data_IF_622306577353
#
_entry.id   IF_622306577353
#
_cell.length_a   1.000
_cell.length_b   1.000
_cell.length_c   1.000
_cell.angle_alpha   90.00
_cell.angle_beta   90.00
_cell.angle_gamma   90.00
#
_symmetry.space_group_name_H-M   'P 1'
#
loop_
_entity.id
_entity.type
_entity.pdbx_description
1 polymer ?
#
# COMPACT_ATOMS: atom_id res chain seq x y z
N UNK A 1 -14.99 -12.56 -12.23
CA UNK A 1 -14.46 -14.02 -11.80
C UNK A 1 -12.79 -14.13 -12.87
N UNK A 2 -12.15 -13.03 -12.37
CA UNK A 2 -11.13 -12.90 -13.35
C UNK A 2 -10.03 -14.15 -12.96
N UNK A 3 -9.92 -13.83 -11.95
CA UNK A 3 -8.73 -15.28 -10.95
C UNK A 3 -8.81 -16.81 -11.36
N UNK A 4 -10.31 -17.15 -11.45
CA UNK A 4 -10.91 -18.54 -11.48
C UNK A 4 -10.18 -19.25 -12.13
N UNK A 5 -9.61 -20.56 -11.60
CA UNK A 5 -8.94 -21.52 -12.59
C UNK A 5 -7.20 -21.06 -13.52
N UNK A 6 -7.13 -20.22 -12.65
CA UNK A 6 -5.46 -19.43 -13.51
C UNK A 6 -4.74 -20.04 -12.41
N UNK A 7 -3.58 -20.50 -12.65
CA UNK A 7 -1.66 -20.38 -12.19
C UNK A 7 -1.64 -19.65 -11.38
N UNK A 8 -0.89 -20.11 -10.50
CA UNK A 8 0.02 -19.13 -9.37
C UNK A 8 0.79 -18.25 -10.08
N UNK A 9 1.85 -18.34 -10.99
CA UNK A 9 2.33 -17.75 -12.00
C UNK A 9 1.10 -16.55 -12.47
N UNK A 10 0.47 -16.79 -13.03
CA UNK A 10 -0.31 -15.87 -13.94
C UNK A 10 -1.30 -15.29 -12.60
N UNK A 11 -1.30 -15.74 -11.77
CA UNK A 11 -1.91 -14.86 -10.59
C UNK A 11 -0.95 -13.90 -10.24
N UNK A 12 0.27 -14.07 -10.41
CA UNK A 12 1.14 -13.29 -9.52
C UNK A 12 1.09 -12.21 -10.26
N UNK A 13 1.38 -12.39 -11.53
CA UNK A 13 1.64 -11.54 -13.14
C UNK A 13 0.27 -10.48 -12.71
N UNK A 14 -1.31 -10.88 -12.69
CA UNK A 14 -1.78 -10.35 -12.62
C UNK A 14 -1.83 -9.02 -11.49
N UNK A 15 -1.61 -9.56 -10.30
CA UNK A 15 -1.13 -8.40 -9.07
C UNK A 15 -0.81 -7.58 -9.32
N UNK A 16 0.49 -7.10 -10.04
CA UNK A 16 0.82 -6.03 -9.78
C UNK A 16 0.33 -4.48 -10.39
N UNK A 17 -0.99 -4.76 -11.58
CA UNK A 17 -1.64 -4.33 -12.36
C UNK A 17 -3.26 -4.27 -11.51
N UNK A 18 -3.89 -5.00 -10.59
CA UNK A 18 -4.43 -5.32 -9.63
C UNK A 18 -4.45 -4.30 -8.86
N UNK A 19 -2.93 -4.26 -8.01
CA UNK A 19 -2.71 -3.43 -6.77
C UNK A 19 -2.61 -2.44 -6.94
N UNK A 20 -1.98 -1.55 -8.24
CA UNK A 20 -1.84 -0.31 -8.25
C UNK A 20 -3.49 0.26 -8.91
N UNK A 21 -4.43 -0.40 -9.66
CA UNK A 21 -5.64 0.05 -9.47
C UNK A 21 -6.44 -0.08 -8.60
N UNK A 22 -6.16 -0.98 -7.53
CA UNK A 22 -7.01 -0.75 -6.38
C UNK A 22 -6.25 0.17 -5.46
N UNK A 23 -5.00 0.83 -5.83
CA UNK A 23 -4.59 1.62 -4.64
C UNK A 23 -5.38 2.83 -5.33
N UNK A 24 -5.33 3.07 -6.80
CA UNK A 24 -5.93 4.52 -7.24
C UNK A 24 -7.55 4.52 -6.80
N UNK A 25 -8.05 3.89 -7.06
CA UNK A 25 -9.78 3.77 -6.65
C UNK A 25 -9.70 3.93 -4.99
N UNK A 26 -9.02 3.79 -4.38
CA UNK A 26 -9.04 3.85 -2.89
C UNK A 26 -8.61 5.22 -2.19
N UNK A 27 -7.90 5.93 -3.11
CA UNK A 27 -7.00 7.14 -2.42
C UNK A 27 -8.70 8.51 -3.04
N UNK A 28 -8.78 9.11 -2.19
CA UNK A 28 -10.01 10.06 -2.52
C UNK A 28 -9.40 11.11 -3.57
N UNK A 29 -8.15 11.67 -3.45
CA UNK A 29 -7.83 12.33 -4.54
C UNK A 29 -6.16 12.10 -5.12
N UNK A 30 -6.40 11.63 -6.50
CA UNK A 30 -4.80 11.09 -7.04
C UNK A 30 -3.82 12.09 -7.29
N UNK A 31 -4.60 13.07 -7.53
CA UNK A 31 -3.53 13.84 -7.98
C UNK A 31 -2.47 14.41 -6.46
N UNK A 32 -3.55 14.66 -5.84
CA UNK A 32 -1.98 15.07 -4.26
C UNK A 32 -1.71 13.92 -3.75
N UNK A 33 -2.35 12.52 -4.24
CA UNK A 33 -1.95 11.07 -3.38
C UNK A 33 -0.28 11.01 -4.31
N UNK A 34 -0.35 10.96 -5.46
CA UNK A 34 0.79 11.15 -6.49
C UNK A 34 1.80 12.47 -6.12
N UNK A 35 1.80 13.64 -5.99
CA UNK A 35 2.59 14.59 -5.60
C UNK A 35 3.23 13.90 -4.36
N UNK A 36 2.75 13.49 -3.41
CA UNK A 36 2.78 12.81 -2.10
C UNK A 36 3.85 12.11 -2.08
N UNK A 37 3.25 10.69 -2.87
CA UNK A 37 4.04 9.69 -3.11
C UNK A 37 5.63 9.86 -3.62
N UNK A 38 5.28 10.68 -4.89
CA UNK A 38 6.86 11.30 -5.69
C UNK A 38 7.87 11.71 -4.61
N UNK A 39 7.50 13.01 -3.17
CA UNK A 39 8.04 13.45 -2.56
C UNK A 39 8.50 12.25 -1.41
N UNK A 40 7.90 11.31 -1.06
CA UNK A 40 7.68 10.30 -0.02
C UNK A 40 8.88 8.90 -0.79
N UNK A 41 8.54 8.67 -1.43
CA UNK A 41 9.70 7.74 -2.47
C UNK A 41 11.02 8.99 -2.67
N UNK A 42 11.53 9.73 -3.35
CA UNK A 42 12.71 10.87 -3.50
C UNK A 42 13.36 10.85 -1.40
N UNK A 43 12.37 11.33 -0.66
CA UNK A 43 12.83 11.10 0.85
C UNK A 43 13.73 9.83 1.18
N UNK A 44 12.34 8.55 0.84
CA UNK A 44 13.29 7.37 0.92
C UNK A 44 14.50 7.02 0.82
N UNK A 45 14.78 7.29 -0.90
CA UNK A 45 15.95 6.81 -1.56
C UNK A 45 16.98 7.57 -0.93
N UNK A 46 16.76 9.26 -0.84
CA UNK A 46 18.07 9.81 -0.15
C UNK A 46 18.33 9.97 1.29
N UNK A 47 17.54 8.88 1.99
CA UNK A 47 17.69 8.21 3.68
C UNK A 47 18.53 6.95 3.05
N UNK A 48 18.14 6.16 2.19
CA UNK A 48 19.02 4.75 2.09
C UNK A 48 17.76 4.02 2.56
N UNK A 49 16.85 3.84 2.92
CA UNK A 49 15.54 2.77 3.18
C UNK A 49 14.44 2.46 2.24
N UNK A 50 14.87 2.97 0.85
CA UNK A 50 14.30 2.17 -0.12
C UNK A 50 14.92 1.25 -0.72
N UNK A 51 14.55 -0.20 -0.25
CA UNK A 51 15.15 -1.36 -1.10
C UNK A 51 14.43 -2.72 -0.53
N UNK A 52 13.43 -3.23 -1.17
CA UNK A 52 12.99 -4.63 -0.84
C UNK A 52 13.28 -5.70 -0.96
N UNK A 53 14.87 -5.61 -1.31
CA UNK A 53 15.82 -6.63 -1.60
C UNK A 53 16.58 -7.04 -0.02
N UNK A 54 16.94 -5.52 0.49
CA UNK A 54 17.42 -5.34 1.14
C UNK A 54 16.64 -5.31 2.82
N UNK A 55 15.21 -5.87 2.80
CA UNK A 55 14.21 -5.54 3.88
C UNK A 55 13.80 -4.21 4.13
N UNK A 56 14.00 -3.41 3.69
CA UNK A 56 13.39 -2.17 3.82
C UNK A 56 11.88 -2.18 2.67
N UNK A 57 11.29 -1.24 2.64
CA UNK A 57 10.16 -0.75 1.86
C UNK A 57 10.17 -0.79 0.46
N UNK A 58 9.59 -1.54 -0.51
CA UNK A 58 9.37 -1.25 -1.38
C UNK A 58 8.45 -0.31 -2.07
N UNK A 59 8.43 0.13 -3.63
CA UNK A 59 7.72 1.06 -4.42
C UNK A 59 5.85 0.88 -3.90
N UNK A 60 5.88 -0.49 -4.05
CA UNK A 60 4.29 -0.73 -3.82
C UNK A 60 4.09 -0.18 -2.02
N UNK A 61 5.17 -0.70 -1.26
CA UNK A 61 4.68 -0.54 0.13
C UNK A 61 4.74 0.70 0.40
N UNK A 62 5.62 1.76 -0.17
CA UNK A 62 5.32 3.32 -0.08
C UNK A 62 4.15 3.89 -0.40
N UNK A 63 3.98 3.00 -1.60
CA UNK A 63 2.60 3.81 -2.45
C UNK A 63 1.29 3.32 -1.05
N UNK A 64 1.21 2.73 -0.42
CA UNK A 64 0.16 1.58 0.65
C UNK A 64 0.29 2.67 1.40
N UNK A 65 1.33 3.04 2.15
CA UNK A 65 1.77 3.91 3.27
C UNK A 65 0.81 5.14 3.10
N UNK A 66 1.64 5.55 1.67
CA UNK A 66 0.86 7.35 1.55
C UNK A 66 -0.57 6.89 1.23
N UNK A 67 -1.42 5.89 0.53
CA UNK A 67 -2.27 6.17 0.44
C UNK A 67 -3.24 5.66 1.60
N UNK A 68 -3.01 5.26 2.77
CA UNK A 68 -3.40 5.03 3.84
C UNK A 68 -3.24 6.46 4.14
N UNK A 69 -2.51 7.47 4.53
CA UNK A 69 -2.84 8.65 4.95
C UNK A 69 -3.38 9.15 4.03
N UNK A 70 -3.63 9.62 2.95
CA UNK A 70 -4.73 9.68 2.01
C UNK A 70 -6.40 9.35 2.42
N UNK A 71 -6.17 8.68 3.10
CA UNK A 71 -7.81 7.96 3.15
C UNK A 71 -7.92 8.44 4.90
N UNK A 72 -7.15 9.35 5.76
CA UNK A 72 -7.20 9.57 7.23
C UNK A 72 -7.54 10.95 6.91
N UNK A 73 -7.00 11.39 5.75
CA UNK A 73 -6.80 12.92 5.46
C UNK A 73 -7.51 13.05 4.11
N UNK A 74 -8.52 13.45 3.69
CA UNK A 74 -9.30 12.97 2.85
C UNK A 74 -9.43 14.48 1.50
N UNK A 75 -9.25 15.52 2.44
CA UNK A 75 -9.05 16.69 1.96
C UNK A 75 -8.03 17.65 1.91
N UNK A 76 -6.79 17.11 2.50
CA UNK A 76 -5.48 17.30 2.85
C UNK A 76 -4.84 17.27 1.23
N UNK A 77 -4.29 18.84 0.90
CA UNK A 77 -2.94 18.81 -0.06
C UNK A 77 -2.12 17.88 0.16
N UNK A 78 -1.29 17.87 -0.65
CA UNK A 78 -0.08 16.76 -1.04
C UNK A 78 1.16 17.19 0.32
N UNK A 79 0.89 18.92 0.39
CA UNK A 79 2.14 19.20 1.38
C UNK A 79 1.58 18.78 3.06
N UNK A 80 0.53 18.86 3.29
CA UNK A 80 0.36 18.16 4.60
C UNK A 80 0.06 17.02 4.31
N UNK A 81 -0.34 16.52 3.39
CA UNK A 81 -0.37 14.49 3.26
C UNK A 81 1.10 14.12 4.01
N UNK A 82 1.94 14.98 3.27
CA UNK A 82 3.44 14.60 3.67
C UNK A 82 3.91 14.71 5.06
N UNK A 83 3.03 15.69 5.64
CA UNK A 83 3.65 16.16 7.11
C UNK A 83 2.91 14.90 7.81
N UNK A 84 1.35 14.74 7.98
CA UNK A 84 0.60 13.71 8.37
C UNK A 84 0.86 12.14 8.09
N UNK A 85 1.95 11.61 7.06
CA UNK A 85 2.32 10.60 6.61
C UNK A 85 3.21 9.85 7.94
N UNK A 86 4.25 11.33 7.98
CA UNK A 86 5.43 11.00 9.40
C UNK A 86 4.72 11.17 11.04
N UNK A 87 3.69 11.72 11.03
CA UNK A 87 3.26 11.66 12.08
C UNK A 87 2.29 10.36 12.53
N UNK A 88 2.28 9.76 11.24
CA UNK A 88 0.98 8.69 11.47
C UNK A 88 1.69 7.31 11.92
N UNK A 89 2.86 7.27 10.94
CA UNK A 89 3.71 6.54 11.17
C UNK A 89 4.90 6.34 11.78
N UNK A 90 5.45 7.44 12.18
CA UNK A 90 6.03 7.48 13.53
C UNK A 90 5.29 6.89 14.98
N UNK A 91 4.03 7.05 15.32
CA UNK A 91 2.95 6.66 16.35
C UNK A 91 2.63 5.70 15.62
N UNK A 92 2.86 5.04 14.86
CA UNK A 92 1.78 3.93 14.41
C UNK A 92 2.26 2.44 15.08
N UNK A 93 1.46 1.92 15.50
CA UNK A 93 1.46 0.73 17.17
C UNK A 93 1.77 -0.88 16.13
N UNK A 94 3.31 -0.68 15.66
CA UNK A 94 3.58 -2.35 15.10
C UNK A 94 3.33 -2.87 15.90
N UNK A 95 3.35 -4.47 15.43
CA UNK A 95 2.90 -4.84 14.50
C UNK A 95 1.61 -4.72 14.16
N UNK A 96 0.71 -4.06 14.16
CA UNK A 96 -0.26 -3.59 13.92
C UNK A 96 -0.42 -3.66 11.90
N UNK A 97 -1.36 -4.05 11.13
CA UNK A 97 -0.91 -4.11 9.97
C UNK A 97 -1.66 -2.81 9.41
N UNK A 98 -1.12 -2.61 8.36
CA UNK A 98 -1.51 -1.02 7.64
C UNK A 98 -2.52 -2.08 6.10
N UNK A 99 -4.08 -1.79 6.53
CA UNK A 99 -5.07 -2.09 4.99
C UNK A 99 -5.53 -0.91 5.13
N UNK A 100 -5.71 -1.06 3.33
CA UNK A 100 -6.35 0.11 2.16
C UNK A 100 -7.97 -0.48 2.62
N UNK A 101 -8.52 -1.72 2.45
CA UNK A 101 -9.42 -2.12 2.54
C UNK A 101 -9.82 -3.17 3.58
N UNK A 102 -10.84 -3.28 3.97
CA UNK A 102 -11.91 -4.78 4.15
C UNK A 102 -11.05 -5.97 3.33
N UNK A 103 -10.46 -6.90 3.86
CA UNK A 103 -10.74 -8.15 2.74
C UNK A 103 -11.59 -8.70 2.12
N UNK A 104 -12.04 -9.48 1.42
CA UNK A 104 -12.63 -9.70 0.58
C UNK A 104 -12.83 -11.23 1.45
N UNK A 105 -13.64 -11.58 1.20
CA UNK A 105 -13.81 -13.00 1.51
C UNK A 105 -14.00 -14.48 0.68
N UNK A 106 -13.80 -13.84 -0.25
CA UNK A 106 -13.72 -14.72 -1.61
C UNK A 106 -12.61 -15.96 -0.97
N UNK A 107 -13.09 -17.11 -1.09
CA UNK A 107 -11.70 -18.26 -0.63
C UNK A 107 -11.52 -18.66 -2.29
N UNK A 108 -10.67 -18.65 -2.92
CA UNK A 108 -10.20 -18.84 -4.11
C UNK A 108 -9.04 -20.17 -4.20
N UNK A 109 -8.82 -20.46 -3.13
CA UNK A 109 -7.63 -21.61 -2.53
C UNK A 109 -6.12 -21.11 -2.52
N UNK A 110 -6.18 -19.39 -3.07
CA UNK A 110 -4.74 -19.13 -3.26
C UNK A 110 -4.62 -18.65 -1.34
N UNK A 111 -3.16 -18.41 -1.15
CA UNK A 111 -2.72 -17.98 0.36
C UNK A 111 -2.96 -16.18 0.10
N UNK A 112 -3.35 -16.27 1.24
CA UNK A 112 -3.91 -14.97 1.45
C UNK A 112 -3.47 -14.51 3.35
N UNK A 113 -2.86 -13.58 3.30
CA UNK A 113 -2.30 -12.82 4.81
C UNK A 113 -3.56 -12.68 5.71
N UNK A 114 -3.75 -13.03 6.94
CA UNK A 114 -4.13 -13.18 8.37
C UNK A 114 -3.93 -13.38 9.40
N UNK A 115 -3.78 -12.46 10.23
CA UNK A 115 -2.42 -12.68 11.45
C UNK A 115 -3.30 -13.91 12.66
N UNK A 116 -4.62 -14.29 12.50
CA UNK A 116 -5.03 -14.80 13.53
C UNK A 116 -4.86 -16.54 12.89
N UNK A 117 -4.76 -16.72 11.66
CA UNK A 117 -4.40 -18.08 11.14
C UNK A 117 -2.95 -18.31 11.30
N UNK A 118 -2.25 -18.45 12.34
CA UNK A 118 -0.72 -18.61 12.26
C UNK A 118 -0.41 -20.09 11.35
N UNK A 119 0.49 -19.73 10.10
CA UNK A 119 0.99 -21.58 9.74
C UNK A 119 1.53 -22.56 10.96
#
# INVERSE_FOLDING_TARGET
MLLKNLDQKCVRSLNGCRVTDEILRLVPNIENFRLALRAIKLWAKRHGIYSNVLGYLGGVSWAMLVARTCQLYPNAVAATLIEKFFLVFSQWKWPQPVLLKQPDTVNLGFPVWDPRVSF
#
